data_IF_704190302951
#
_entry.id   IF_704190302951
#
_cell.length_a   1.000
_cell.length_b   1.000
_cell.length_c   1.000
_cell.angle_alpha   90.00
_cell.angle_beta   90.00
_cell.angle_gamma   90.00
#
_symmetry.space_group_name_H-M   'P 1'
#
loop_
_entity.id
_entity.type
_entity.pdbx_description
1 polymer ?
#
# COMPACT_ATOMS: atom_id res chain seq x y z
N UNK A 1 -38.44 14.23 -33.37
CA UNK A 1 -37.61 15.26 -34.37
C UNK A 1 -36.44 15.42 -33.10
N UNK A 2 -35.55 14.13 -33.50
CA UNK A 2 -33.87 13.97 -32.48
C UNK A 2 -33.09 15.48 -33.03
N UNK A 3 -32.41 16.49 -32.38
CA UNK A 3 -32.03 17.45 -32.55
C UNK A 3 -31.16 17.46 -33.65
N UNK A 4 -30.94 18.01 -34.78
CA UNK A 4 -29.65 17.59 -35.82
C UNK A 4 -28.33 17.83 -34.93
N UNK A 5 -27.33 17.21 -35.30
CA UNK A 5 -25.64 17.07 -34.98
C UNK A 5 -25.71 18.41 -34.72
N UNK A 6 -25.78 19.38 -34.99
CA UNK A 6 -25.12 20.77 -34.79
C UNK A 6 -25.38 21.32 -33.42
N UNK A 7 -26.16 21.27 -32.74
CA UNK A 7 -26.80 22.17 -31.73
C UNK A 7 -26.83 21.71 -30.23
N UNK A 8 -26.09 19.79 -30.24
CA UNK A 8 -26.35 19.24 -28.78
C UNK A 8 -25.03 20.20 -28.15
N UNK A 9 -25.75 20.18 -26.44
CA UNK A 9 -24.68 20.67 -25.50
C UNK A 9 -23.91 19.42 -25.39
N UNK A 10 -22.59 19.42 -25.90
CA UNK A 10 -21.56 18.69 -26.06
C UNK A 10 -20.24 19.84 -26.14
N UNK A 11 -19.75 19.43 -25.04
CA UNK A 11 -17.92 20.76 -24.42
C UNK A 11 -17.10 19.79 -25.06
N UNK A 12 -16.41 20.89 -25.71
CA UNK A 12 -15.69 20.51 -26.70
C UNK A 12 -14.31 19.87 -26.48
N UNK A 13 -14.44 19.39 -25.13
CA UNK A 13 -13.07 18.34 -24.77
C UNK A 13 -13.91 16.95 -25.01
N UNK A 14 -14.74 16.62 -24.83
CA UNK A 14 -15.59 15.11 -24.84
C UNK A 14 -16.01 14.95 -26.47
N UNK A 15 -15.64 15.33 -27.32
CA UNK A 15 -16.19 15.61 -28.75
C UNK A 15 -15.59 14.09 -29.83
N UNK A 16 -14.10 14.01 -29.13
CA UNK A 16 -13.29 13.01 -29.65
C UNK A 16 -14.13 11.48 -29.10
N UNK A 17 -14.51 11.50 -27.64
CA UNK A 17 -15.14 10.75 -26.78
C UNK A 17 -16.64 10.10 -27.47
N UNK A 18 -17.27 11.24 -27.43
CA UNK A 18 -18.57 11.27 -28.24
C UNK A 18 -18.66 10.74 -30.02
N UNK A 19 -17.75 10.99 -30.73
CA UNK A 19 -17.79 10.31 -32.02
C UNK A 19 -17.41 8.59 -31.81
N UNK A 20 -16.34 8.78 -30.62
CA UNK A 20 -15.85 7.33 -30.99
C UNK A 20 -16.83 6.26 -30.47
N UNK A 21 -17.97 6.58 -29.54
CA UNK A 21 -18.90 5.74 -28.92
C UNK A 21 -20.58 6.11 -29.79
N UNK A 22 -20.54 6.75 -30.96
CA UNK A 22 -21.21 6.79 -32.32
C UNK A 22 -21.05 6.15 -32.86
N UNK A 23 -19.84 5.75 -33.75
CA UNK A 23 -18.89 5.24 -34.57
C UNK A 23 -19.08 3.56 -33.93
N UNK A 24 -18.72 3.42 -32.98
CA UNK A 24 -18.34 1.90 -32.35
C UNK A 24 -19.65 1.36 -32.12
N UNK A 25 -21.05 2.19 -31.88
CA UNK A 25 -22.27 1.95 -31.81
C UNK A 25 -23.21 2.68 -32.12
N UNK A 26 -23.63 2.15 -33.69
CA UNK A 26 -24.49 3.06 -34.53
C UNK A 26 -25.44 3.27 -34.09
N UNK A 27 -26.55 2.57 -32.98
CA UNK A 27 -27.99 2.47 -32.25
C UNK A 27 -27.46 3.64 -31.39
N UNK A 28 -26.54 3.90 -30.64
CA UNK A 28 -26.46 4.92 -29.53
C UNK A 28 -25.99 6.06 -30.60
N UNK A 29 -27.24 7.22 -29.70
CA UNK A 29 -26.72 8.86 -29.90
C UNK A 29 -26.84 9.40 -28.56
N UNK A 30 -25.77 9.94 -28.30
CA UNK A 30 -25.69 10.90 -27.22
C UNK A 30 -25.65 12.26 -27.24
N UNK A 31 -26.60 12.51 -26.29
CA UNK A 31 -27.70 13.60 -26.24
C UNK A 31 -26.90 14.84 -25.46
N UNK A 32 -26.09 14.56 -24.40
CA UNK A 32 -25.42 15.69 -24.27
C UNK A 32 -23.96 15.22 -23.97
N UNK A 33 -23.21 16.16 -23.08
CA UNK A 33 -21.70 15.60 -22.50
C UNK A 33 -21.58 16.93 -21.91
N UNK A 34 -20.90 16.71 -20.59
CA UNK A 34 -20.53 18.18 -20.03
C UNK A 34 -19.44 17.60 -19.29
N UNK A 35 -18.18 18.35 -18.53
CA UNK A 35 -17.27 18.15 -17.82
C UNK A 35 -17.89 18.78 -16.50
N UNK A 36 -17.47 18.29 -15.48
CA UNK A 36 -17.48 19.08 -13.93
C UNK A 36 -16.34 18.68 -13.54
N UNK A 37 -15.93 19.49 -12.48
CA UNK A 37 -14.66 18.73 -11.34
C UNK A 37 -15.70 18.78 -10.00
N UNK A 38 -15.13 17.45 -9.41
CA UNK A 38 -15.44 17.25 -8.11
C UNK A 38 -14.38 17.02 -7.05
N UNK A 39 -14.17 17.02 -5.88
CA UNK A 39 -13.14 17.09 -5.01
C UNK A 39 -13.44 15.63 -4.21
N UNK A 40 -11.98 15.13 -4.29
CA UNK A 40 -11.39 13.97 -3.28
C UNK A 40 -10.74 14.47 -1.50
N UNK A 41 -10.71 13.66 -0.83
CA UNK A 41 -9.64 13.70 -0.18
C UNK A 41 -8.64 13.25 0.17
N UNK A 42 -7.22 13.26 -0.02
CA UNK A 42 -6.02 12.80 0.45
C UNK A 42 -5.69 13.03 1.96
N UNK A 43 -4.96 11.58 2.12
CA UNK A 43 -4.62 12.08 3.92
C UNK A 43 -3.10 11.51 3.71
N UNK A 44 -2.17 11.43 3.94
CA UNK A 44 -0.58 10.93 4.28
C UNK A 44 -1.17 10.16 5.19
N UNK A 45 -0.72 8.63 4.82
CA UNK A 45 -0.78 7.89 6.41
C UNK A 45 1.04 7.05 6.74
N UNK A 46 1.61 7.37 7.49
CA UNK A 46 2.75 6.72 8.29
C UNK A 46 2.36 5.59 8.79
N UNK A 47 3.12 4.66 7.74
CA UNK A 47 2.68 3.19 8.26
C UNK A 47 4.03 2.21 8.92
N UNK A 48 3.96 1.67 9.70
CA UNK A 48 4.95 0.75 10.59
C UNK A 48 5.17 -0.50 9.74
N UNK A 49 6.43 -1.21 9.18
CA UNK A 49 6.25 -2.55 8.65
C UNK A 49 7.28 -3.24 9.12
N UNK A 50 6.68 -4.49 10.01
CA UNK A 50 7.48 -5.06 10.53
C UNK A 50 7.77 -6.20 9.10
N UNK A 51 8.91 -7.03 8.65
CA UNK A 51 9.29 -8.15 8.32
C UNK A 51 10.00 -8.45 8.99
N UNK A 52 9.99 -10.05 8.75
CA UNK A 52 10.54 -11.13 8.76
C UNK A 52 11.73 -11.89 7.42
N UNK A 53 12.44 -11.71 7.13
CA UNK A 53 13.31 -12.63 5.87
C UNK A 53 14.05 -14.10 5.98
N UNK A 54 14.10 -14.85 5.31
CA UNK A 54 14.87 -16.14 5.67
C UNK A 54 16.20 -15.94 6.00
N UNK A 55 16.39 -16.51 6.68
CA UNK A 55 18.21 -17.15 7.50
C UNK A 55 19.21 -16.74 6.50
N UNK A 56 20.05 -16.51 6.09
CA UNK A 56 21.37 -16.63 5.46
C UNK A 56 22.18 -17.62 5.52
N UNK A 57 22.89 -18.14 4.93
CA UNK A 57 23.36 -19.75 4.98
C UNK A 57 24.38 -19.54 6.53
N UNK A 58 24.97 -17.98 7.06
CA UNK A 58 25.57 -18.00 7.64
C UNK A 58 25.16 -17.83 8.87
N UNK A 59 24.20 -17.14 8.92
CA UNK A 59 22.64 -16.80 10.63
C UNK A 59 22.30 -18.32 10.46
N UNK A 60 21.74 -19.00 10.04
CA UNK A 60 21.41 -20.59 10.18
C UNK A 60 22.16 -21.40 10.79
N UNK A 61 23.75 -21.35 10.44
CA UNK A 61 24.69 -21.91 10.86
C UNK A 61 25.03 -21.22 12.31
N UNK A 62 24.92 -20.52 12.72
CA UNK A 62 24.57 -19.42 13.72
C UNK A 62 23.81 -19.97 14.98
N UNK A 63 22.74 -20.23 14.44
CA UNK A 63 21.52 -20.28 14.65
C UNK A 63 21.58 -22.23 15.14
N UNK A 64 21.85 -22.76 14.25
CA UNK A 64 22.21 -24.49 14.07
C UNK A 64 23.27 -24.56 15.38
N UNK A 65 24.15 -23.13 15.40
CA UNK A 65 25.45 -23.86 16.66
C UNK A 65 24.97 -23.77 17.98
N UNK A 66 24.25 -22.75 18.10
CA UNK A 66 23.27 -22.28 19.95
C UNK A 66 22.13 -23.32 19.88
N UNK A 67 22.05 -23.88 18.76
CA UNK A 67 21.23 -25.60 19.52
C UNK A 67 21.52 -26.63 19.18
N UNK A 68 22.85 -27.18 18.60
CA UNK A 68 23.24 -28.27 18.07
C UNK A 68 24.35 -28.47 19.13
N UNK A 69 25.11 -27.17 19.78
CA UNK A 69 26.25 -27.67 20.52
C UNK A 69 26.22 -27.78 22.29
N UNK A 70 26.32 -28.18 22.80
CA UNK A 70 26.29 -28.75 24.41
C UNK A 70 27.62 -28.72 24.84
N UNK A 71 28.40 -28.25 25.36
CA UNK A 71 28.14 -26.34 25.57
C UNK A 71 27.85 -25.55 24.58
N UNK A 72 27.09 -24.85 24.37
CA UNK A 72 27.22 -23.61 23.46
C UNK A 72 29.20 -23.02 23.11
N UNK A 73 29.22 -22.90 21.84
CA UNK A 73 30.22 -22.24 21.13
C UNK A 73 30.30 -21.15 21.86
N UNK A 74 31.28 -20.56 21.85
CA UNK A 74 31.80 -19.20 21.52
C UNK A 74 32.26 -18.65 19.89
N UNK A 75 31.92 -17.11 19.86
CA UNK A 75 32.11 -16.77 18.55
C UNK A 75 33.40 -17.20 17.83
N UNK A 76 34.56 -17.17 18.11
CA UNK A 76 36.18 -17.77 17.93
C UNK A 76 35.93 -19.27 17.33
N UNK A 77 35.26 -19.98 18.80
CA UNK A 77 35.54 -21.30 18.59
C UNK A 77 34.54 -21.79 16.90
N UNK A 78 33.20 -20.99 16.87
CA UNK A 78 32.43 -20.93 16.00
C UNK A 78 33.11 -20.55 14.33
N UNK A 79 33.81 -19.48 14.46
CA UNK A 79 34.97 -18.89 13.40
C UNK A 79 35.84 -20.05 13.15
N UNK A 80 36.85 -20.31 14.09
CA UNK A 80 37.35 -22.01 13.41
C UNK A 80 36.86 -23.06 13.27
N UNK A 81 35.31 -23.50 13.59
CA UNK A 81 35.23 -24.59 12.92
C UNK A 81 34.20 -23.95 11.24
N UNK A 82 33.76 -23.14 11.17
CA UNK A 82 33.80 -22.40 9.52
C UNK A 82 34.85 -22.39 8.60
N UNK A 83 35.81 -21.86 9.53
CA UNK A 83 37.19 -21.64 8.81
C UNK A 83 37.43 -20.33 8.18
N UNK A 84 36.17 -19.59 9.08
CA UNK A 84 36.22 -18.26 8.65
C UNK A 84 36.75 -16.66 9.56
N UNK A 85 37.09 -15.69 8.69
CA UNK A 85 37.64 -14.65 10.14
C UNK A 85 36.16 -14.93 11.29
N UNK A 86 36.76 -14.49 12.33
CA UNK A 86 35.64 -13.83 13.21
C UNK A 86 35.50 -12.66 13.37
N UNK A 87 35.94 -11.79 12.53
CA UNK A 87 34.78 -10.66 12.17
C UNK A 87 33.87 -11.01 12.06
N UNK A 88 33.20 -11.76 10.83
CA UNK A 88 31.94 -12.27 9.98
C UNK A 88 31.30 -12.92 10.92
N UNK A 89 31.85 -13.43 12.56
CA UNK A 89 30.88 -14.23 13.29
C UNK A 89 30.55 -12.92 14.28
N UNK A 90 31.21 -12.32 14.78
CA UNK A 90 30.98 -11.16 15.64
C UNK A 90 29.87 -10.58 14.58
N UNK A 91 30.34 -9.88 13.84
CA UNK A 91 28.90 -8.64 13.43
C UNK A 91 27.78 -9.54 12.75
N UNK A 92 27.90 -10.56 12.37
CA UNK A 92 26.71 -11.40 12.60
C UNK A 92 25.70 -11.66 13.50
N UNK A 93 26.70 -11.96 14.61
CA UNK A 93 25.69 -12.42 16.49
C UNK A 93 25.38 -10.96 16.71
N UNK A 94 26.56 -10.39 16.81
CA UNK A 94 26.26 -8.54 17.16
C UNK A 94 24.99 -7.92 16.54
N UNK A 95 24.15 -8.14 15.06
CA UNK A 95 22.97 -7.77 14.72
C UNK A 95 22.21 -9.20 15.34
N UNK A 96 22.50 -10.40 15.43
CA UNK A 96 21.47 -10.95 15.54
C UNK A 96 20.82 -11.25 17.09
N UNK A 97 21.81 -10.32 17.92
CA UNK A 97 21.26 -9.76 19.65
C UNK A 97 20.82 -8.81 19.48
N UNK A 98 20.99 -7.81 18.65
CA UNK A 98 20.08 -6.36 18.59
C UNK A 98 18.89 -6.83 18.25
N UNK A 99 18.49 -8.21 17.18
CA UNK A 99 17.27 -8.32 16.63
C UNK A 99 17.04 -9.42 18.02
N UNK A 100 17.27 -9.62 19.29
CA UNK A 100 16.60 -10.16 20.28
C UNK A 100 16.63 -11.51 19.93
N UNK A 101 17.52 -12.28 19.31
CA UNK A 101 17.15 -13.59 18.56
C UNK A 101 18.14 -14.51 19.48
N UNK A 102 19.50 -13.67 19.87
CA UNK A 102 20.65 -14.30 20.70
C UNK A 102 20.54 -13.95 21.99
N UNK A 103 21.10 -14.92 22.94
CA UNK A 103 21.74 -14.09 24.05
C UNK A 103 22.60 -13.23 24.28
N UNK A 104 22.77 -11.82 25.18
CA UNK A 104 23.41 -10.95 25.15
C UNK A 104 24.60 -11.12 26.24
N UNK A 105 24.21 -12.18 27.19
CA UNK A 105 25.12 -12.90 27.98
C UNK A 105 25.43 -14.18 28.26
N UNK A 106 26.23 -14.90 27.66
CA UNK A 106 27.76 -14.05 28.01
C UNK A 106 27.68 -13.86 26.44
N UNK A 107 28.51 -12.10 26.11
CA UNK A 107 28.57 -11.74 25.15
C UNK A 107 29.13 -12.37 23.70
N UNK A 108 29.88 -13.34 24.09
CA UNK A 108 31.00 -14.41 23.23
C UNK A 108 30.15 -14.98 22.81
N UNK A 109 29.09 -15.89 23.29
CA UNK A 109 28.63 -17.40 23.50
C UNK A 109 27.37 -17.39 22.95
N UNK A 110 27.33 -18.28 21.84
CA UNK A 110 26.00 -18.17 20.64
C UNK A 110 24.98 -19.23 21.25
N UNK A 111 24.12 -18.56 21.84
CA UNK A 111 22.98 -18.90 22.37
C UNK A 111 21.82 -18.32 22.33
N UNK A 112 20.46 -19.12 21.82
CA UNK A 112 19.83 -18.72 20.98
C UNK A 112 18.38 -18.28 22.90
N UNK A 113 17.20 -17.28 22.50
CA UNK A 113 16.65 -16.86 23.14
C UNK A 113 15.34 -17.88 22.89
N UNK A 114 14.41 -17.71 23.61
CA UNK A 114 13.23 -18.42 22.83
C UNK A 114 12.68 -17.57 21.89
N UNK A 115 12.69 -16.30 21.16
CA UNK A 115 12.35 -15.60 20.31
C UNK A 115 13.22 -15.97 19.18
N UNK A 116 14.76 -15.88 19.34
CA UNK A 116 15.00 -16.98 18.39
C UNK A 116 15.07 -18.20 18.15
N UNK A 117 14.58 -19.25 18.93
CA UNK A 117 14.30 -20.74 18.49
C UNK A 117 12.79 -20.95 17.49
N UNK A 118 11.72 -19.56 18.34
CA UNK A 118 10.71 -19.45 17.39
C UNK A 118 10.99 -19.03 15.71
N UNK A 119 12.31 -18.07 15.99
CA UNK A 119 12.03 -17.50 14.24
C UNK A 119 13.16 -18.94 13.36
N UNK A 120 14.37 -19.38 14.49
CA UNK A 120 14.58 -20.56 14.07
C UNK A 120 13.99 -21.69 13.26
N UNK A 121 13.25 -21.76 13.81
CA UNK A 121 11.96 -22.67 13.47
C UNK A 121 11.17 -22.32 12.28
N UNK A 122 10.89 -21.35 11.92
CA UNK A 122 9.96 -20.97 10.73
C UNK A 122 11.70 -20.30 9.79
N UNK A 123 12.80 -20.89 10.01
CA UNK A 123 13.97 -20.57 9.00
C UNK A 123 13.92 -19.21 8.70
N UNK A 124 13.47 -17.98 9.91
CA UNK A 124 13.52 -16.70 9.65
C UNK A 124 14.29 -15.49 10.72
N UNK A 125 14.53 -14.53 10.19
CA UNK A 125 14.84 -13.76 11.16
C UNK A 125 13.94 -12.70 11.21
N UNK A 126 13.37 -12.25 11.89
CA UNK A 126 13.01 -10.33 12.20
C UNK A 126 14.22 -9.42 11.63
N UNK A 127 13.69 -8.49 10.63
CA UNK A 127 14.42 -7.07 10.26
C UNK A 127 13.94 -5.90 11.34
N UNK A 128 14.64 -5.10 11.35
CA UNK A 128 14.10 -4.01 11.60
C UNK A 128 13.04 -3.27 11.25
N UNK A 129 12.01 -2.56 12.34
CA UNK A 129 11.04 -2.20 11.13
C UNK A 129 11.10 -1.33 10.49
N UNK A 130 10.50 -0.57 9.39
CA UNK A 130 10.65 0.32 8.25
C UNK A 130 9.26 1.45 8.33
N UNK A 131 9.26 2.54 8.36
CA UNK A 131 8.54 3.48 8.47
C UNK A 131 8.19 3.59 6.93
N UNK A 132 7.32 3.73 5.66
CA UNK A 132 6.67 4.01 4.66
C UNK A 132 5.59 5.18 4.62
N UNK A 133 5.53 5.94 4.01
CA UNK A 133 4.33 7.15 3.61
C UNK A 133 3.07 6.51 2.57
N UNK A 134 2.21 6.45 2.94
CA UNK A 134 1.41 5.81 1.90
C UNK A 134 0.24 7.14 1.70
N UNK A 135 -1.16 7.21 0.62
CA UNK A 135 -1.75 8.53 0.88
C UNK A 135 -3.02 7.07 0.59
N UNK A 136 -3.93 7.29 1.99
CA UNK A 136 -5.48 7.39 2.18
C UNK A 136 -6.02 8.55 0.90
N UNK A 137 -7.14 7.65 0.10
CA UNK A 137 -8.20 8.38 -0.95
C UNK A 137 -9.44 8.16 -0.67
N UNK A 138 -10.18 8.75 0.06
CA UNK A 138 -11.50 9.24 0.09
C UNK A 138 -12.30 9.86 -1.04
N UNK A 139 -13.11 8.96 -1.52
CA UNK A 139 -13.58 9.43 -3.20
C UNK A 139 -15.12 9.10 -3.12
N UNK A 140 -15.69 10.46 -2.66
CA UNK A 140 -17.26 10.67 -2.67
C UNK A 140 -18.06 10.16 -3.47
N UNK A 141 -17.77 10.17 -4.73
CA UNK A 141 -19.11 9.73 -5.57
C UNK A 141 -18.90 7.83 -5.82
N UNK A 142 -18.34 6.97 -5.38
CA UNK A 142 -18.21 5.89 -5.29
C UNK A 142 -18.37 5.28 -3.27
N UNK A 143 -18.50 6.34 -2.72
CA UNK A 143 -18.31 6.11 -1.03
C UNK A 143 -17.03 4.86 -1.02
N UNK A 144 -15.74 5.32 -1.20
CA UNK A 144 -14.67 4.53 -1.04
C UNK A 144 -13.49 4.90 -0.29
N UNK A 145 -12.80 3.93 0.21
CA UNK A 145 -11.78 4.27 0.92
C UNK A 145 -11.05 3.27 -0.08
N UNK A 146 -9.91 3.78 -0.35
CA UNK A 146 -8.36 3.43 -1.36
C UNK A 146 -7.49 3.93 -0.65
N UNK A 147 -6.16 3.44 -1.22
CA UNK A 147 -4.44 3.47 -1.16
C UNK A 147 -3.84 3.61 -1.76
N UNK A 148 -2.73 4.79 -2.00
CA UNK A 148 -2.05 4.82 -3.12
C UNK A 148 -0.44 5.13 -2.22
N UNK A 149 0.02 4.28 -3.30
CA UNK A 149 2.05 5.15 -2.75
C UNK A 149 2.62 6.12 -3.45
N UNK A 150 1.66 6.76 -3.99
CA UNK A 150 1.86 8.39 -4.49
C UNK A 150 1.02 8.94 -4.16
N UNK A 151 1.23 10.75 -3.66
CA UNK A 151 -0.02 11.56 -3.86
C UNK A 151 -0.31 11.45 -5.49
N UNK A 152 -1.65 12.21 -5.50
CA UNK A 152 -2.21 12.16 -6.41
C UNK A 152 -1.86 13.92 -7.12
N UNK A 153 -1.49 13.59 -8.16
CA UNK A 153 -1.05 14.97 -9.17
C UNK A 153 -2.12 15.98 -8.91
N UNK A 154 -2.22 16.92 -8.63
CA UNK A 154 -3.44 18.35 -9.10
C UNK A 154 -3.18 18.44 -10.21
N UNK A 155 -4.77 19.06 -10.80
CA UNK A 155 -4.62 19.45 -11.96
C UNK A 155 -5.58 20.76 -12.39
N UNK A 156 -5.09 21.69 -12.84
CA UNK A 156 -5.50 23.21 -13.26
C UNK A 156 -7.29 22.90 -14.04
N UNK A 157 -7.96 22.53 -12.93
CA UNK A 157 -9.37 22.49 -13.81
C UNK A 157 -10.35 23.45 -12.70
N UNK A 158 -9.93 24.51 -12.52
CA UNK A 158 -11.11 25.60 -12.05
C UNK A 158 -11.76 26.09 -12.56
N UNK A 159 -11.57 25.66 -13.98
CA UNK A 159 -12.70 26.78 -14.94
C UNK A 159 -13.63 25.84 -15.34
N UNK A 160 -13.92 24.62 -14.38
CA UNK A 160 -14.71 23.49 -14.70
C UNK A 160 -15.94 23.66 -13.62
N UNK A 161 -17.47 24.08 -13.88
CA UNK A 161 -18.26 23.99 -12.93
C UNK A 161 -18.15 22.53 -12.00
N UNK A 162 -18.75 22.97 -10.57
CA UNK A 162 -18.51 21.96 -9.35
C UNK A 162 -19.23 21.38 -9.45
N UNK A 163 -19.77 20.29 -9.47
CA UNK A 163 -20.70 18.70 -9.62
C UNK A 163 -21.56 19.15 -8.15
N UNK A 164 -20.86 19.31 -7.28
CA UNK A 164 -21.85 19.23 -5.91
C UNK A 164 -22.60 20.65 -6.05
N UNK A 165 -22.43 21.69 -7.01
CA UNK A 165 -23.42 22.51 -7.00
C UNK A 165 -25.28 22.14 -7.97
N UNK A 166 -25.37 20.83 -8.00
CA UNK A 166 -26.19 20.04 -9.05
C UNK A 166 -26.28 18.90 -8.09
N UNK A 167 -25.79 18.14 -7.43
CA UNK A 167 -26.06 16.77 -6.86
C UNK A 167 -25.57 16.84 -5.43
N UNK A 168 -26.29 16.23 -4.50
CA UNK A 168 -25.62 15.84 -3.19
C UNK A 168 -25.07 14.66 -2.92
N UNK A 169 -23.85 14.52 -2.78
CA UNK A 169 -23.30 13.83 -2.45
C UNK A 169 -23.34 13.68 -0.72
N UNK A 170 -23.35 11.96 -0.85
CA UNK A 170 -22.95 12.12 0.85
C UNK A 170 -21.89 11.02 1.16
N UNK A 171 -20.81 12.29 1.45
CA UNK A 171 -19.88 11.95 2.11
C UNK A 171 -19.63 10.49 3.79
N UNK A 172 -20.01 9.56 3.53
CA UNK A 172 -20.33 9.21 4.74
C UNK A 172 -19.07 8.31 4.77
N UNK A 173 -18.01 8.34 4.25
CA UNK A 173 -16.78 7.80 3.97
C UNK A 173 -15.98 7.51 5.70
N UNK A 174 -15.39 5.97 5.79
CA UNK A 174 -15.36 6.48 7.43
C UNK A 174 -13.84 7.13 7.03
N UNK A 175 -13.22 8.10 7.46
CA UNK A 175 -11.81 8.59 8.14
C UNK A 175 -10.63 7.69 8.40
N UNK A 176 -9.78 7.79 7.59
CA UNK A 176 -8.75 6.78 7.91
C UNK A 176 -8.12 6.42 9.24
N UNK A 177 -7.93 8.23 9.86
CA UNK A 177 -7.93 8.01 11.38
C UNK A 177 -9.17 7.28 12.19
N UNK A 178 -10.30 7.12 11.93
CA UNK A 178 -10.88 6.15 12.77
C UNK A 178 -11.00 4.99 12.26
N UNK A 179 -10.08 4.30 11.21
CA UNK A 179 -9.66 2.45 11.12
C UNK A 179 -8.71 1.60 12.57
N UNK A 180 -9.34 0.60 12.46
CA UNK A 180 -8.64 -0.04 13.13
C UNK A 180 -7.11 -0.61 12.50
N UNK A 181 -6.62 -1.38 13.10
CA UNK A 181 -5.46 -2.09 12.45
C UNK A 181 -6.04 -3.09 11.84
N UNK A 182 -6.70 -3.95 11.83
CA UNK A 182 -7.27 -4.90 11.45
C UNK A 182 -8.20 -4.45 9.81
N UNK A 183 -8.91 -3.41 10.00
CA UNK A 183 -9.71 -2.77 9.02
C UNK A 183 -8.52 -2.10 7.83
N UNK A 184 -7.05 -1.31 8.60
CA UNK A 184 -6.08 -0.80 7.53
C UNK A 184 -6.06 -1.91 6.76
N UNK A 185 -5.41 -3.23 7.23
CA UNK A 185 -4.67 -4.58 6.79
C UNK A 185 -5.94 -5.15 5.95
N UNK A 186 -6.67 -5.14 5.77
CA UNK A 186 -7.55 -5.53 4.91
C UNK A 186 -8.23 -5.17 3.70
N UNK A 187 -8.12 -3.49 4.14
CA UNK A 187 -8.13 -2.55 2.44
C UNK A 187 -6.97 -2.32 1.97
N UNK A 188 -5.50 -2.64 2.53
CA UNK A 188 -4.27 -3.05 2.43
C UNK A 188 -4.50 -4.64 1.02
N UNK A 189 -4.83 -5.38 1.63
CA UNK A 189 -4.42 -6.48 1.04
C UNK A 189 -6.05 -6.71 -0.07
N UNK A 190 -6.81 -5.70 -0.61
CA UNK A 190 -7.18 -5.08 -1.93
C UNK A 190 -6.54 -4.10 -2.87
N UNK A 191 -5.76 -3.24 -1.95
CA UNK A 191 -4.44 -3.01 -2.76
C UNK A 191 -2.97 -3.75 -3.23
N UNK A 192 -3.42 -4.30 -4.07
CA UNK A 192 -1.95 -5.24 -4.21
C UNK A 192 -1.15 -4.64 -4.56
N UNK A 193 -1.15 -3.94 -5.94
CA UNK A 193 -0.16 -2.87 -5.80
C UNK A 193 0.81 -2.04 -4.93
N UNK A 194 0.37 -1.89 -3.83
CA UNK A 194 0.96 -1.17 -2.67
C UNK A 194 2.12 -2.00 -2.05
N UNK A 195 2.12 -3.64 -1.91
CA UNK A 195 2.76 -4.46 -1.61
C UNK A 195 3.36 -4.10 -0.01
N UNK A 196 2.55 -3.49 0.40
CA UNK A 196 3.26 -2.94 2.12
C UNK A 196 2.46 -3.68 2.99
N UNK A 197 1.38 -4.61 2.85
CA UNK A 197 0.99 -5.83 3.51
C UNK A 197 1.40 -6.87 2.58
N UNK A 198 1.78 -7.54 3.39
CA UNK A 198 1.46 -9.37 2.35
C UNK A 198 2.24 -10.32 3.24
N UNK A 199 1.17 -11.08 4.28
CA UNK A 199 1.73 -12.20 4.71
C UNK A 199 2.14 -12.99 4.27
N UNK A 200 1.87 -13.66 2.91
CA UNK A 200 2.55 -14.65 2.33
C UNK A 200 4.35 -14.45 2.31
N UNK A 201 4.81 -12.69 2.03
CA UNK A 201 6.08 -12.77 1.87
C UNK A 201 6.50 -11.89 3.94
N UNK A 202 5.95 -12.27 4.74
CA UNK A 202 5.95 -12.23 5.86
C UNK A 202 6.56 -10.97 5.71
N UNK A 203 5.67 -9.88 5.61
CA UNK A 203 5.65 -8.73 5.03
C UNK A 203 4.31 -7.68 6.23
N UNK A 204 4.72 -7.29 7.25
CA UNK A 204 3.06 -6.73 8.53
C UNK A 204 3.42 -5.79 8.83
N UNK A 205 2.12 -4.78 8.32
CA UNK A 205 2.24 -3.57 8.85
C UNK A 205 1.48 -3.53 10.11
N UNK A 206 2.38 -2.65 11.01
CA UNK A 206 2.28 -3.10 12.54
C UNK A 206 1.78 -2.16 13.46
N UNK A 207 1.61 -1.06 13.02
CA UNK A 207 1.48 0.37 13.27
C UNK A 207 1.02 1.63 12.18
N UNK A 208 -0.24 2.23 12.37
CA UNK A 208 0.03 3.61 11.38
C UNK A 208 -0.52 4.82 12.23
N UNK A 209 -0.17 5.95 11.64
CA UNK A 209 -0.62 7.21 11.76
C UNK A 209 -0.87 7.81 10.91
N UNK A 210 -2.32 8.18 10.75
CA UNK A 210 -2.58 9.08 9.85
C UNK A 210 -2.13 10.52 10.17
N UNK A 211 -1.85 11.29 8.94
CA UNK A 211 -1.42 12.62 9.39
C UNK A 211 -2.79 13.79 9.59
N UNK A 212 -2.70 14.48 10.31
CA UNK A 212 -3.89 15.79 10.86
C UNK A 212 -4.43 16.39 9.55
N UNK A 213 -2.73 16.75 8.55
CA UNK A 213 -3.38 17.47 7.32
C UNK A 213 -4.38 16.83 6.15
N UNK A 214 -5.13 16.87 5.65
CA UNK A 214 -6.54 16.65 4.67
C UNK A 214 -5.87 17.16 3.60
N UNK A 215 -5.17 16.81 2.37
CA UNK A 215 -5.54 17.47 1.10
C UNK A 215 -7.01 16.84 0.51
N UNK A 216 -7.35 18.57 0.12
CA UNK A 216 -8.94 18.63 -1.33
C UNK A 216 -7.97 18.50 -2.54
N UNK A 217 -8.39 17.55 -3.50
CA UNK A 217 -8.15 17.30 -4.36
C UNK A 217 -8.78 17.39 -5.74
N UNK A 218 -8.85 18.12 -6.70
CA UNK A 218 -10.15 18.25 -7.60
C UNK A 218 -9.92 17.06 -8.92
N UNK A 219 -10.64 16.68 -9.58
CA UNK A 219 -10.72 15.27 -10.53
C UNK A 219 -12.01 15.86 -11.43
N UNK A 220 -11.45 15.71 -12.56
CA UNK A 220 -12.44 16.01 -13.87
C UNK A 220 -13.54 14.97 -14.17
N UNK A 221 -14.79 14.85 -13.79
CA UNK A 221 -15.34 13.83 -14.10
C UNK A 221 -16.20 14.47 -15.23
N UNK A 222 -16.70 13.33 -16.41
CA UNK A 222 -17.48 13.72 -17.25
C UNK A 222 -18.53 12.96 -17.59
N UNK A 223 -19.84 13.09 -17.71
CA UNK A 223 -21.11 13.25 -17.54
C UNK A 223 -21.79 12.27 -19.45
N UNK A 224 -22.21 11.78 -19.62
CA UNK A 224 -22.27 11.48 -21.17
C UNK A 224 -24.03 11.10 -20.65
N UNK A 225 -24.63 11.76 -21.40
CA UNK A 225 -26.54 11.18 -21.34
C UNK A 225 -26.48 10.71 -22.76
N UNK A 226 -26.34 9.34 -22.94
CA UNK A 226 -26.76 8.28 -24.26
C UNK A 226 -27.82 8.36 -24.11
N UNK A 227 -28.71 8.07 -25.46
CA UNK A 227 -30.27 7.69 -25.84
C UNK A 227 -29.83 6.47 -26.51
N UNK A 228 -30.43 4.97 -26.41
CA UNK A 228 -30.68 3.79 -27.12
C UNK A 228 -31.69 4.00 -28.22
N UNK A 229 -31.51 3.66 -29.10
CA UNK A 229 -33.32 3.89 -29.60
C UNK A 229 -33.49 2.82 -29.73
N UNK A 230 -35.08 2.63 -29.07
CA UNK A 230 -35.76 1.64 -28.92
C UNK A 230 -36.37 1.06 -30.13
N UNK A 231 -35.30 -0.05 -31.07
CA UNK A 231 -36.08 -1.02 -32.00
C UNK A 231 -37.52 -0.40 -32.26
N UNK A 232 -38.12 -0.45 -33.09
CA UNK A 232 -39.47 0.13 -33.54
C UNK A 232 -39.13 -1.45 -34.25
#
# INVERSE_FOLDING_TARGET
MFLTSSDRPIDPELKNIVEEIEQKSPSLSVLAARQFRYSLEQTPVKIEIAKSRQLNILEDFIFRAGVEFNPPLTENELATVLGLDPIFIKNTTATLRNLHTLETEPESVVKLTSVGQEFYRDRSVPEAPKTQTIYAISEPLNNSLSFASSPIEDREIDHLPNLADYVIVDDNIKRVSRLSLSELRELLIQNPDLRCHSPEDRKFVTSFKAEDITETIWQPLSLIVIFDVLEM
#
